data_IF_290613063013
#
_entry.id   IF_290613063013
#
_cell.length_a   1.000
_cell.length_b   1.000
_cell.length_c   1.000
_cell.angle_alpha   90.00
_cell.angle_beta   90.00
_cell.angle_gamma   90.00
#
_symmetry.space_group_name_H-M   'P 1'
#
loop_
_entity.id
_entity.type
_entity.pdbx_description
1 polymer ?
#
# COMPACT_ATOMS: atom_id res chain seq x y z
N UNK A 1 19.37 27.91 30.05
CA UNK A 1 19.26 27.97 28.90
C UNK A 1 20.19 28.06 27.94
N UNK A 2 19.84 26.34 27.33
CA UNK A 2 21.32 26.35 26.65
C UNK A 2 21.01 26.97 24.97
N UNK A 3 22.09 27.62 24.37
CA UNK A 3 22.27 28.01 22.91
C UNK A 3 21.20 26.84 22.19
N UNK A 4 20.86 27.62 21.10
CA UNK A 4 20.41 26.81 19.83
C UNK A 4 21.40 26.91 18.56
N UNK A 5 22.30 26.21 18.34
CA UNK A 5 23.01 26.61 17.21
C UNK A 5 22.39 26.47 15.76
N UNK A 6 22.50 27.49 15.19
CA UNK A 6 21.91 28.27 13.94
C UNK A 6 22.21 27.84 12.63
N UNK A 7 23.16 27.01 13.01
CA UNK A 7 23.79 25.98 12.05
C UNK A 7 24.01 24.74 12.05
N UNK A 8 23.06 23.87 12.88
CA UNK A 8 22.57 22.18 12.98
C UNK A 8 22.28 22.12 11.63
N UNK A 9 23.42 21.83 10.74
CA UNK A 9 23.13 21.82 9.23
C UNK A 9 21.94 19.93 9.68
N UNK A 10 21.12 20.00 8.89
CA UNK A 10 20.31 19.50 8.57
C UNK A 10 20.56 18.25 7.80
N UNK A 11 21.23 17.39 8.79
CA UNK A 11 21.85 15.86 8.33
C UNK A 11 20.64 14.84 7.60
N UNK A 12 20.95 14.71 6.04
CA UNK A 12 19.69 14.06 5.34
C UNK A 12 20.16 12.96 5.92
N UNK A 13 19.36 12.24 7.06
CA UNK A 13 19.87 11.01 7.67
C UNK A 13 19.93 9.58 6.23
N UNK A 14 19.58 9.41 5.53
CA UNK A 14 19.41 8.68 4.67
C UNK A 14 18.69 9.26 3.01
N UNK A 15 19.49 8.73 2.02
CA UNK A 15 19.25 9.04 0.36
C UNK A 15 18.30 7.71 0.05
N UNK A 16 18.22 6.72 1.14
CA UNK A 16 17.88 5.69 0.53
C UNK A 16 15.88 6.29 -0.10
N UNK A 17 15.21 7.17 0.53
CA UNK A 17 13.83 7.20 0.02
C UNK A 17 13.92 7.93 -1.67
N UNK A 18 15.17 8.63 -2.34
CA UNK A 18 15.48 9.16 -3.50
C UNK A 18 15.54 7.85 -4.24
N UNK A 19 16.61 6.97 -3.97
CA UNK A 19 17.44 6.22 -5.10
C UNK A 19 16.54 4.84 -5.11
N UNK A 20 15.57 4.65 -5.56
CA UNK A 20 15.13 3.11 -6.38
C UNK A 20 16.37 2.49 -6.68
N UNK A 21 17.02 0.89 -5.76
CA UNK A 21 18.15 0.36 -6.52
C UNK A 21 17.65 -0.26 -6.91
N UNK A 22 17.56 -0.31 -8.65
CA UNK A 22 16.91 -1.32 -9.78
C UNK A 22 18.21 -2.09 -10.28
N UNK A 23 17.85 -3.63 -10.09
CA UNK A 23 18.95 -4.23 -10.34
C UNK A 23 19.13 -3.99 -11.91
N UNK A 24 20.61 -4.06 -12.49
CA UNK A 24 20.91 -3.97 -13.90
C UNK A 24 22.06 -4.95 -14.02
N UNK A 25 21.78 -5.54 -15.11
CA UNK A 25 22.53 -6.47 -16.00
C UNK A 25 23.42 -5.29 -17.08
N UNK A 26 24.82 -5.10 -16.85
CA UNK A 26 25.93 -4.44 -17.61
C UNK A 26 26.87 -5.72 -18.58
N UNK A 27 26.96 -7.27 -18.34
CA UNK A 27 27.86 -7.63 -18.34
C UNK A 27 27.32 -9.11 -18.57
N UNK A 28 27.16 -10.28 -19.64
CA UNK A 28 27.23 -11.51 -19.56
C UNK A 28 28.21 -12.40 -19.70
N UNK A 29 28.72 -12.37 -18.37
CA UNK A 29 29.75 -13.72 -18.42
C UNK A 29 31.12 -12.21 -18.93
N UNK A 30 31.84 -12.78 -20.03
CA UNK A 30 32.82 -11.83 -20.64
C UNK A 30 32.59 -10.82 -21.25
N UNK A 31 31.27 -11.02 -21.81
CA UNK A 31 30.24 -9.64 -22.78
C UNK A 31 29.89 -8.94 -22.48
N UNK A 32 30.78 -7.21 -22.53
CA UNK A 32 30.31 -6.48 -22.22
C UNK A 32 28.74 -6.11 -23.27
N UNK A 33 27.61 -5.82 -22.62
CA UNK A 33 26.18 -4.80 -23.38
C UNK A 33 26.60 -4.52 -24.18
N UNK A 34 25.81 -4.03 -25.29
CA UNK A 34 26.24 -2.78 -25.89
C UNK A 34 25.04 -1.37 -25.27
N UNK A 35 24.40 -1.94 -24.16
CA UNK A 35 23.59 -0.80 -23.80
C UNK A 35 24.09 -0.22 -22.66
N UNK A 36 24.76 1.09 -22.62
CA UNK A 36 25.45 2.26 -22.07
C UNK A 36 24.76 2.29 -20.54
N UNK A 37 23.17 2.06 -20.47
CA UNK A 37 22.43 1.94 -19.19
C UNK A 37 22.30 0.87 -18.38
N UNK A 38 22.93 -0.51 -19.02
CA UNK A 38 22.60 -1.89 -18.37
C UNK A 38 20.83 -2.42 -19.05
N UNK A 39 20.64 -3.43 -18.99
CA UNK A 39 19.55 -3.87 -19.17
C UNK A 39 18.77 -4.16 -17.69
N UNK A 40 17.77 -3.82 -17.33
CA UNK A 40 16.97 -3.73 -16.17
C UNK A 40 16.64 -5.29 -15.91
N UNK A 41 16.74 -6.11 -14.65
CA UNK A 41 16.71 -7.33 -14.29
C UNK A 41 15.49 -8.12 -14.93
N UNK A 42 14.31 -6.81 -14.04
CA UNK A 42 12.83 -6.63 -14.52
C UNK A 42 12.49 -6.84 -15.94
N UNK A 43 13.40 -6.13 -16.55
CA UNK A 43 12.88 -6.72 -18.44
C UNK A 43 13.14 -7.83 -18.63
N UNK A 44 14.20 -8.68 -18.05
CA UNK A 44 14.38 -10.02 -18.66
C UNK A 44 13.33 -10.84 -17.90
N UNK A 45 12.44 -10.53 -16.66
CA UNK A 45 12.03 -11.48 -16.09
C UNK A 45 10.11 -10.99 -16.81
N UNK A 46 9.85 -9.80 -17.27
CA UNK A 46 8.61 -9.91 -18.07
C UNK A 46 8.77 -9.85 -19.37
N UNK A 47 10.23 -10.33 -20.39
CA UNK A 47 10.43 -10.96 -21.44
C UNK A 47 10.16 -12.27 -21.40
N UNK A 48 10.50 -13.07 -20.32
CA UNK A 48 10.01 -14.28 -20.26
C UNK A 48 8.23 -14.49 -19.69
N UNK A 49 8.02 -13.52 -19.52
CA UNK A 49 6.43 -13.72 -18.81
C UNK A 49 5.17 -13.79 -19.75
N UNK A 50 6.03 -12.59 -20.75
CA UNK A 50 5.15 -12.57 -21.85
C UNK A 50 5.46 -14.02 -23.26
N UNK A 51 6.68 -14.22 -23.30
CA UNK A 51 6.92 -15.30 -23.92
C UNK A 51 6.21 -16.60 -23.49
N UNK A 52 6.11 -16.46 -22.04
CA UNK A 52 5.11 -18.11 -21.43
C UNK A 52 3.61 -17.66 -21.64
N UNK A 53 3.14 -15.87 -22.25
CA UNK A 53 1.97 -15.71 -21.85
C UNK A 53 1.58 -16.34 -23.76
N UNK A 54 2.50 -15.85 -24.48
CA UNK A 54 2.63 -15.99 -25.76
C UNK A 54 2.38 -17.40 -26.43
N UNK A 55 3.11 -18.18 -25.94
CA UNK A 55 3.50 -19.64 -26.24
C UNK A 55 1.99 -20.23 -25.46
N UNK A 56 1.42 -20.05 -24.51
CA UNK A 56 0.22 -20.87 -23.72
C UNK A 56 -1.61 -19.84 -24.97
N UNK A 57 -0.94 -18.55 -25.60
CA UNK A 57 -2.31 -18.16 -26.09
C UNK A 57 -2.21 -18.80 -27.78
N UNK A 58 -0.85 -19.52 -27.80
CA UNK A 58 -0.83 -20.10 -29.12
C UNK A 58 -1.34 -21.41 -29.08
N UNK A 59 -1.70 -22.40 -28.15
CA UNK A 59 -2.51 -23.30 -27.97
C UNK A 59 -3.96 -23.39 -28.24
N UNK A 60 -4.60 -21.90 -27.99
CA UNK A 60 -6.00 -21.55 -28.47
C UNK A 60 -6.43 -21.26 -30.06
N UNK A 61 -7.36 -21.94 -30.23
CA UNK A 61 -7.90 -21.63 -31.64
C UNK A 61 -8.25 -20.66 -32.47
N UNK A 62 -7.66 -19.74 -33.66
CA UNK A 62 -7.61 -18.68 -33.59
C UNK A 62 -6.43 -17.97 -33.28
N UNK A 63 -6.11 -17.70 -32.22
CA UNK A 63 -4.93 -17.01 -31.60
C UNK A 63 -3.47 -17.58 -32.40
N UNK A 64 -3.62 -19.30 -32.05
CA UNK A 64 -2.76 -19.93 -32.58
C UNK A 64 -2.33 -20.13 -34.30
N UNK A 65 -3.50 -19.55 -34.69
CA UNK A 65 -3.27 -19.33 -36.43
C UNK A 65 -3.02 -17.92 -36.74
N UNK A 66 -3.14 -17.10 -35.79
CA UNK A 66 -2.31 -15.60 -36.11
C UNK A 66 -0.87 -15.84 -35.51
N UNK A 67 -0.58 -16.61 -34.34
CA UNK A 67 0.50 -16.29 -34.41
C UNK A 67 1.24 -16.90 -34.63
N UNK A 68 0.76 -17.98 -35.84
CA UNK A 68 1.70 -19.07 -36.68
C UNK A 68 1.86 -18.46 -37.62
N UNK A 69 1.20 -17.07 -38.39
CA UNK A 69 0.90 -17.19 -39.77
C UNK A 69 2.95 -15.49 -39.28
N UNK A 70 3.08 -15.36 -38.13
CA UNK A 70 3.58 -14.43 -37.79
C UNK A 70 5.24 -15.39 -38.20
N UNK A 71 6.44 -14.35 -38.40
CA UNK A 71 7.62 -15.36 -38.45
C UNK A 71 8.51 -15.48 -36.78
N UNK A 72 8.85 -16.82 -37.09
CA UNK A 72 8.85 -17.46 -35.34
C UNK A 72 10.02 -16.51 -34.63
N UNK A 73 10.99 -15.20 -35.56
CA UNK A 73 11.55 -14.46 -34.55
C UNK A 73 10.90 -13.37 -34.03
N UNK A 74 10.07 -13.25 -34.95
CA UNK A 74 9.19 -11.69 -34.39
C UNK A 74 8.51 -12.40 -33.38
N UNK A 75 7.39 -13.73 -33.57
CA UNK A 75 6.19 -13.78 -31.86
C UNK A 75 7.28 -14.29 -31.00
N UNK A 76 8.72 -15.02 -31.21
CA UNK A 76 9.26 -15.39 -30.09
C UNK A 76 10.61 -14.80 -29.69
N UNK A 77 11.29 -13.71 -29.92
CA UNK A 77 11.89 -12.74 -29.82
C UNK A 77 11.82 -11.50 -29.77
N UNK A 78 11.37 -11.13 -31.11
CA UNK A 78 11.01 -9.09 -30.94
C UNK A 78 9.64 -8.77 -30.35
N UNK A 79 8.51 -9.78 -30.14
CA UNK A 79 7.76 -9.62 -29.39
C UNK A 79 7.79 -9.38 -28.00
N UNK A 80 7.96 -10.92 -27.05
CA UNK A 80 8.25 -10.77 -25.86
C UNK A 80 9.46 -9.64 -25.58
N UNK A 81 10.55 -9.24 -26.55
CA UNK A 81 11.69 -8.06 -26.18
C UNK A 81 11.25 -6.57 -26.04
N UNK A 82 10.03 -6.34 -27.04
CA UNK A 82 9.43 -4.60 -27.38
C UNK A 82 8.15 -4.98 -26.30
N UNK A 83 7.75 -6.25 -26.08
CA UNK A 83 6.52 -6.01 -24.70
C UNK A 83 7.22 -5.56 -23.37
N UNK A 84 8.64 -6.72 -23.24
CA UNK A 84 8.92 -6.03 -22.17
C UNK A 84 9.78 -4.81 -22.18
N UNK A 85 10.75 -4.50 -22.48
CA UNK A 85 10.96 -2.99 -22.65
C UNK A 85 9.53 -1.88 -22.69
N UNK A 86 8.57 -2.42 -23.31
CA UNK A 86 7.23 -1.18 -23.15
C UNK A 86 7.22 -1.39 -21.46
N UNK A 87 7.19 -2.58 -20.57
CA UNK A 87 6.46 -2.88 -19.57
C UNK A 87 7.00 -2.16 -18.54
N UNK A 88 8.61 -1.69 -19.11
CA UNK A 88 9.53 -1.34 -18.03
C UNK A 88 9.97 0.25 -18.27
N UNK A 89 9.71 0.68 -19.72
CA UNK A 89 9.61 2.30 -19.89
C UNK A 89 8.82 3.06 -19.75
N UNK A 90 7.09 2.47 -20.24
CA UNK A 90 6.30 3.07 -20.01
C UNK A 90 5.64 3.07 -18.84
N UNK A 91 5.49 4.52 -18.50
CA UNK A 91 4.81 5.01 -17.33
C UNK A 91 3.58 5.45 -17.33
N UNK A 92 2.46 4.88 -16.48
CA UNK A 92 0.93 4.76 -16.44
C UNK A 92 1.26 5.80 -14.99
N UNK A 93 0.60 6.74 -15.01
CA UNK A 93 -0.03 7.70 -13.70
C UNK A 93 1.52 7.70 -13.24
N UNK A 94 2.49 8.02 -13.69
CA UNK A 94 4.00 8.13 -12.79
C UNK A 94 3.98 6.67 -12.46
N UNK A 95 3.73 5.53 -12.67
CA UNK A 95 3.87 4.28 -12.26
C UNK A 95 4.17 3.21 -13.35
N UNK A 96 4.87 2.29 -12.88
CA UNK A 96 5.63 1.60 -14.17
C UNK A 96 4.77 0.59 -14.97
N UNK A 97 4.40 0.53 -15.97
CA UNK A 97 3.14 -0.43 -16.96
C UNK A 97 3.15 -0.90 -15.81
N UNK A 98 4.02 -2.35 -15.78
CA UNK A 98 4.01 -3.42 -15.70
C UNK A 98 3.05 -3.17 -13.59
N UNK A 99 3.71 -2.22 -12.67
CA UNK A 99 2.94 -2.48 -11.73
C UNK A 99 1.66 -1.68 -11.70
N UNK A 100 1.21 -0.68 -13.03
CA UNK A 100 -0.06 -0.68 -13.26
C UNK A 100 -0.89 -1.71 -13.38
N UNK A 101 -0.63 -2.49 -14.37
CA UNK A 101 -0.88 -3.56 -14.73
C UNK A 101 -1.51 -4.58 -13.76
N UNK A 102 -0.16 -4.59 -12.94
CA UNK A 102 -0.61 -6.01 -12.05
C UNK A 102 -1.75 -5.52 -10.81
N UNK A 103 -1.75 -3.85 -10.47
CA UNK A 103 -2.47 -3.62 -9.45
C UNK A 103 -3.91 -3.73 -10.33
N UNK A 104 -3.80 -3.32 -11.65
CA UNK A 104 -5.42 -3.46 -12.28
C UNK A 104 -5.75 -4.75 -12.46
N UNK A 105 -4.90 -6.29 -12.68
CA UNK A 105 -5.38 -7.49 -12.58
C UNK A 105 -5.61 -7.67 -11.73
N UNK A 106 -4.76 -7.51 -10.16
CA UNK A 106 -5.46 -8.01 -9.05
C UNK A 106 -6.21 -7.39 -8.35
N UNK A 107 -6.80 -6.42 -8.98
CA UNK A 107 -7.92 -5.86 -8.23
C UNK A 107 -9.49 -6.22 -8.79
N UNK A 108 -8.87 -6.29 -9.93
CA UNK A 108 -9.82 -7.34 -10.82
C UNK A 108 -10.75 -8.92 -10.92
N UNK A 109 -9.37 -9.04 -10.33
CA UNK A 109 -9.46 -10.48 -9.78
C UNK A 109 -9.53 -11.10 -8.68
N UNK A 110 -9.36 -9.64 -7.57
CA UNK A 110 -9.67 -9.89 -6.05
C UNK A 110 -11.22 -10.07 -5.61
N UNK A 111 -11.83 -10.78 -4.80
CA UNK A 111 -13.15 -10.23 -4.93
C UNK A 111 -13.49 -9.35 -4.16
N UNK A 112 -14.00 -8.92 -4.59
CA UNK A 112 -15.02 -7.16 -3.52
C UNK A 112 -16.09 -7.17 -3.14
N UNK A 113 -16.42 -7.43 -1.81
CA UNK A 113 -17.77 -7.10 -1.64
C UNK A 113 -18.27 -6.03 -2.00
N UNK A 114 -19.35 -5.71 -2.37
CA UNK A 114 -19.65 -4.32 -2.87
C UNK A 114 -20.83 -3.58 -1.58
N UNK A 115 -20.46 -2.81 -1.02
CA UNK A 115 -21.62 -1.88 -0.19
C UNK A 115 -22.27 -1.03 -0.72
N UNK A 116 -23.58 -0.98 -1.22
CA UNK A 116 -24.04 0.05 -1.91
C UNK A 116 -23.52 0.62 -3.55
N UNK A 117 -23.70 -1.09 -3.95
CA UNK A 117 -22.39 -1.05 -5.45
C UNK A 117 -21.22 -0.23 -5.43
N UNK A 118 -20.87 -0.22 -4.24
CA UNK A 118 -19.27 0.12 -4.18
C UNK A 118 -18.33 -0.60 -3.59
N UNK A 119 -16.90 -0.52 -4.12
CA UNK A 119 -16.00 -1.64 -3.42
C UNK A 119 -16.08 -1.64 -1.88
N UNK A 120 -16.31 -2.53 -1.43
CA UNK A 120 -15.87 -2.78 0.17
C UNK A 120 -14.43 -3.85 0.13
N UNK A 121 -13.77 -3.22 1.15
CA UNK A 121 -12.84 -4.35 1.72
C UNK A 121 -13.34 -5.71 2.34
N UNK A 122 -12.89 -6.55 1.94
CA UNK A 122 -13.23 -8.25 1.84
C UNK A 122 -12.58 -8.62 3.51
N UNK A 123 -12.30 -7.35 4.28
CA UNK A 123 -11.87 -7.96 5.49
C UNK A 123 -13.05 -8.12 6.31
N UNK A 124 -12.86 -8.93 7.32
CA UNK A 124 -13.85 -9.41 8.35
C UNK A 124 -13.49 -8.23 9.39
N UNK A 125 -14.34 -6.99 8.86
CA UNK A 125 -14.52 -6.06 10.35
C UNK A 125 -15.63 -6.99 11.57
N UNK A 126 -15.22 -7.72 12.44
CA UNK A 126 -15.93 -8.07 12.99
C UNK A 126 -17.10 -6.15 14.15
N UNK A 127 -18.01 -7.01 12.89
CA UNK A 127 -19.09 -5.63 13.73
C UNK A 127 -19.42 -6.54 15.26
N UNK A 128 -19.04 -5.49 16.48
CA UNK A 128 -19.42 -5.99 17.74
C UNK A 128 -20.91 -5.95 18.05
N UNK A 129 -21.14 -7.14 18.37
CA UNK A 129 -22.50 -6.60 18.67
C UNK A 129 -22.61 -5.66 20.04
N UNK A 130 -22.06 -5.21 20.26
CA UNK A 130 -21.89 -3.97 21.34
C UNK A 130 -22.12 -2.76 20.47
N UNK A 131 -22.83 -1.90 21.76
CA UNK A 131 -23.14 -0.36 21.12
C UNK A 131 -22.18 0.40 20.84
N UNK A 132 -22.20 0.67 19.44
CA UNK A 132 -21.34 1.26 18.61
C UNK A 132 -21.49 2.52 18.65
N UNK A 133 -20.71 2.71 19.80
CA UNK A 133 -20.54 4.57 20.40
C UNK A 133 -19.98 5.54 18.82
N UNK A 134 -20.09 5.61 17.82
CA UNK A 134 -19.50 6.72 16.74
C UNK A 134 -19.82 8.02 16.94
N UNK A 135 -19.12 8.93 17.37
CA UNK A 135 -19.51 10.35 17.08
C UNK A 135 -19.66 10.49 15.62
N UNK A 136 -19.96 12.00 15.46
CA UNK A 136 -19.97 12.62 13.85
C UNK A 136 -18.66 12.72 13.71
N UNK A 137 -18.51 12.17 12.44
CA UNK A 137 -16.94 12.74 11.51
C UNK A 137 -16.87 14.63 11.69
N UNK A 138 -17.30 14.91 11.80
CA UNK A 138 -17.39 16.62 11.68
C UNK A 138 -16.83 17.20 13.41
N UNK A 139 -17.19 16.33 14.59
CA UNK A 139 -17.31 17.06 15.54
C UNK A 139 -15.77 17.04 15.84
N UNK A 140 -15.37 18.39 16.55
CA UNK A 140 -13.75 18.41 17.24
C UNK A 140 -13.04 17.79 17.79
N UNK A 141 -13.93 17.67 18.88
CA UNK A 141 -13.66 16.93 20.34
C UNK A 141 -14.23 15.57 20.30
N UNK A 142 -13.63 14.74 21.54
CA UNK A 142 -14.60 13.81 22.06
C UNK A 142 -15.31 13.86 23.20
N UNK A 143 -16.76 13.39 23.00
CA UNK A 143 -17.71 13.89 24.19
C UNK A 143 -16.99 13.84 25.15
N UNK A 144 -18.02 14.26 26.93
CA UNK A 144 -17.76 13.66 28.03
C UNK A 144 -18.37 12.33 28.08
N UNK A 145 -17.62 11.32 28.24
CA UNK A 145 -18.30 10.09 28.40
C UNK A 145 -17.69 9.08 29.26
N UNK A 146 -18.11 8.25 30.12
CA UNK A 146 -18.04 6.87 30.78
C UNK A 146 -18.62 6.04 30.31
N UNK A 147 -16.76 5.10 30.07
CA UNK A 147 -17.36 3.57 29.43
C UNK A 147 -16.79 2.78 29.89
N UNK A 148 -17.45 1.29 30.51
CA UNK A 148 -17.37 0.51 31.74
C UNK A 148 -16.91 -0.59 30.93
N UNK A 149 -15.99 -1.53 31.50
CA UNK A 149 -15.57 -2.69 30.55
C UNK A 149 -16.66 -4.06 30.95
N UNK A 150 -16.29 -4.96 30.26
CA UNK A 150 -15.71 -5.36 28.74
C UNK A 150 -15.86 -4.62 27.60
N UNK A 151 -15.06 -3.73 27.12
CA UNK A 151 -15.43 -2.71 26.05
C UNK A 151 -13.84 -2.46 25.18
N UNK A 152 -13.83 -2.30 23.74
CA UNK A 152 -12.58 -2.00 23.01
C UNK A 152 -13.01 -0.54 22.52
N UNK A 153 -12.36 0.54 22.85
CA UNK A 153 -12.02 1.85 22.55
C UNK A 153 -11.34 1.99 21.59
N UNK A 154 -11.91 2.63 20.11
CA UNK A 154 -10.72 3.17 19.19
C UNK A 154 -11.01 4.59 19.31
N UNK A 155 -9.76 5.22 19.27
CA UNK A 155 -9.08 6.47 19.35
C UNK A 155 -8.91 6.90 17.82
N UNK A 156 -9.44 8.04 17.39
CA UNK A 156 -9.11 8.73 16.27
C UNK A 156 -8.51 9.75 16.25
N UNK A 157 -8.35 10.95 17.34
CA UNK A 157 -8.01 11.78 17.35
C UNK A 157 -6.75 11.70 19.12
N UNK A 158 -5.73 12.58 18.98
CA UNK A 158 -4.87 12.84 19.62
C UNK A 158 -5.49 12.67 21.27
N UNK A 159 -4.83 12.11 22.22
CA UNK A 159 -5.68 12.20 23.52
C UNK A 159 -4.68 11.75 24.59
N UNK A 160 -4.19 12.45 25.53
CA UNK A 160 -3.44 11.88 26.93
C UNK A 160 -4.39 11.27 27.91
N UNK A 161 -4.26 9.90 28.02
CA UNK A 161 -4.34 8.88 28.82
C UNK A 161 -3.51 8.90 30.33
N UNK A 162 -4.22 8.97 31.49
CA UNK A 162 -3.96 8.97 32.84
C UNK A 162 -4.43 7.60 33.66
N UNK A 163 -3.82 6.79 34.00
CA UNK A 163 -4.22 5.65 34.80
C UNK A 163 -4.19 6.02 36.10
N UNK A 164 -5.74 5.90 36.86
CA UNK A 164 -5.67 5.53 38.54
C UNK A 164 -6.49 5.02 38.96
N UNK A 165 -5.89 3.59 39.18
CA UNK A 165 -6.32 2.63 39.66
C UNK A 165 -7.39 1.73 38.47
N UNK A 166 -8.39 1.40 38.66
CA UNK A 166 -9.11 0.81 37.22
C UNK A 166 -9.92 1.55 36.51
N UNK A 167 -9.65 3.14 36.44
CA UNK A 167 -9.72 4.36 36.15
C UNK A 167 -9.16 4.89 34.91
N UNK A 168 -9.26 4.81 33.51
CA UNK A 168 -8.22 5.50 32.34
C UNK A 168 -8.98 7.02 32.45
N UNK A 169 -8.49 8.13 32.89
CA UNK A 169 -8.18 9.31 32.57
C UNK A 169 -8.19 9.51 31.22
N UNK A 170 -8.84 9.93 30.03
CA UNK A 170 -8.34 10.72 29.19
C UNK A 170 -8.99 11.54 28.79
N UNK A 171 -7.93 12.68 28.39
CA UNK A 171 -8.53 14.20 27.92
C UNK A 171 -8.00 14.45 26.60
N UNK A 172 -8.65 14.96 25.75
CA UNK A 172 -8.66 15.16 24.29
C UNK A 172 -7.38 16.03 24.34
N UNK A 173 -6.35 15.90 23.48
CA UNK A 173 -5.16 17.25 23.12
C UNK A 173 -5.67 18.08 21.94
N UNK A 174 -5.29 19.16 21.09
CA UNK A 174 -5.78 19.29 20.33
C UNK A 174 -4.44 18.60 18.85
N UNK A 175 -5.11 18.66 17.88
CA UNK A 175 -3.78 17.76 16.79
C UNK A 175 -5.11 17.46 15.96
N UNK A 176 -4.78 16.96 14.36
CA UNK A 176 -4.91 16.25 13.49
C UNK A 176 -5.79 14.65 13.89
N UNK A 177 -6.81 14.16 13.11
CA UNK A 177 -6.88 12.98 13.04
C UNK A 177 -5.95 12.10 13.31
N UNK A 178 -5.51 11.25 13.74
CA UNK A 178 -4.35 10.25 13.71
C UNK A 178 -4.57 9.67 12.12
N UNK A 179 -3.71 9.01 11.73
CA UNK A 179 -3.05 8.29 10.72
C UNK A 179 -3.73 6.88 10.74
N UNK A 180 -3.17 6.48 12.24
CA UNK A 180 -3.21 5.38 12.61
C UNK A 180 -4.25 5.52 13.98
N UNK A 181 -5.26 4.64 13.76
CA UNK A 181 -6.18 4.92 15.29
C UNK A 181 -5.38 4.07 16.47
N UNK A 182 -5.73 4.74 17.38
CA UNK A 182 -5.00 3.92 18.49
C UNK A 182 -6.67 2.73 19.45
N UNK A 183 -6.24 1.75 19.68
CA UNK A 183 -7.47 1.01 20.20
C UNK A 183 -6.76 0.09 21.48
N UNK A 184 -7.71 0.87 22.84
CA UNK A 184 -7.86 0.34 24.20
C UNK A 184 -8.32 -0.74 24.06
N UNK A 185 -8.34 -1.92 25.09
CA UNK A 185 -8.99 -2.76 25.78
C UNK A 185 -8.98 -2.34 26.93
N UNK A 186 -10.45 -2.28 27.55
CA UNK A 186 -10.93 -2.44 28.91
C UNK A 186 -11.26 -3.60 29.15
N UNK A 187 -10.66 -4.15 29.91
CA UNK A 187 -11.05 -5.59 31.08
C UNK A 187 -12.95 -5.53 31.72
N UNK A 188 -13.07 -6.30 32.20
CA UNK A 188 -13.82 -6.26 33.11
C UNK A 188 -13.69 -5.07 34.32
N UNK A 189 -14.43 -4.38 34.57
CA UNK A 189 -14.26 -3.71 35.87
C UNK A 189 -13.54 -2.38 35.70
N UNK A 190 -13.11 -2.48 34.50
CA UNK A 190 -12.17 -1.11 34.05
C UNK A 190 -13.24 -0.30 33.63
N UNK A 191 -12.56 1.11 33.65
CA UNK A 191 -13.74 2.38 33.19
C UNK A 191 -12.90 3.22 32.53
N UNK A 192 -13.48 3.82 31.24
CA UNK A 192 -12.79 4.97 30.79
C UNK A 192 -13.54 6.01 31.07
N UNK A 193 -13.07 6.85 31.73
CA UNK A 193 -14.00 8.75 31.48
C UNK A 193 -13.09 9.82 30.86
N UNK A 194 -13.66 10.02 29.40
CA UNK A 194 -13.55 10.94 29.07
C UNK A 194 -13.95 12.59 29.13
N UNK A 195 -13.25 13.65 30.16
CA UNK A 195 -13.88 14.52 30.56
C UNK A 195 -13.89 15.64 29.02
N UNK A 196 -14.75 16.29 28.82
CA UNK A 196 -15.39 17.71 27.79
C UNK A 196 -14.46 18.30 28.18
N UNK A 197 -13.28 19.04 27.21
CA UNK A 197 -12.95 20.23 27.61
C UNK A 197 -13.69 21.39 27.22
N UNK A 198 -14.58 21.87 28.08
CA UNK A 198 -15.48 23.08 28.09
C UNK A 198 -14.32 24.25 27.96
#
# INVERSE_FOLDING_TARGET
>A
MAPVDPHAGMEIRSFHVVFRLERRLHRIDRWRLPFPHGIPVAAIGHAAAVLCLIVALGQLPGLGAILGALPAPLTYVLAPAAAAMALTRLRIDGRPAHRYLLARTTNALTPQRTAVARPAPLSPHPIPDGPLLTHSPTATAYPACEITGPATVRLLRPARAHARARTLHMRAIPGPTLTRPKVIRLAPGQRLRIRSQT
#
